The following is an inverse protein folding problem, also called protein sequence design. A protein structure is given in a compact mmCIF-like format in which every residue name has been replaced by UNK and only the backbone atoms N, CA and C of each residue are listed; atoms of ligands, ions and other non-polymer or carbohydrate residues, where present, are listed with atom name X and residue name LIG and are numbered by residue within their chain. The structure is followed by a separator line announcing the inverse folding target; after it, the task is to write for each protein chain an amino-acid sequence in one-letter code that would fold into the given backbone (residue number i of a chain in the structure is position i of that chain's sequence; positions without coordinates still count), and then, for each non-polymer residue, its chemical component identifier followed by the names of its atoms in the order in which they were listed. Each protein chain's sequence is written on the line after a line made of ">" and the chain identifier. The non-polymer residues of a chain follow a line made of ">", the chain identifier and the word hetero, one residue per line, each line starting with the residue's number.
data_IF_162812830038
#
_entry.id   IF_162812830038
#
_cell.length_a   1.000
_cell.length_b   1.000
_cell.length_c   1.000
_cell.angle_alpha   90.00
_cell.angle_beta   90.00
_cell.angle_gamma   90.00
#
_symmetry.space_group_name_H-M   'P 1'
#
loop_
_entity.id
_entity.type
_entity.pdbx_description
1 polymer ?
#
# COMPACT_ATOMS: atom_id res chain seq x y z
N UNK A 1 -25.73 0.43 -6.10
CA UNK A 1 -24.84 -0.88 -5.58
C UNK A 1 -24.61 -0.56 -4.25
N UNK A 2 -25.35 -2.03 -4.29
CA UNK A 2 -25.31 -2.61 -2.90
C UNK A 2 -24.27 -2.57 -1.56
N UNK A 3 -24.06 -1.94 -0.60
CA UNK A 3 -23.30 -2.06 0.39
C UNK A 3 -22.88 -3.02 0.50
N UNK A 4 -23.52 -4.25 0.71
CA UNK A 4 -22.94 -5.90 1.15
C UNK A 4 -22.50 -6.35 -0.09
N UNK A 5 -22.39 -6.06 -1.28
CA UNK A 5 -21.76 -6.43 -2.91
C UNK A 5 -20.51 -5.60 -2.25
N UNK A 6 -20.43 -4.34 -1.77
CA UNK A 6 -18.85 -3.96 -2.49
C UNK A 6 -18.09 -4.44 -1.10
N UNK A 7 -18.88 -4.79 0.31
CA UNK A 7 -17.87 -5.08 1.63
C UNK A 7 -17.86 -6.44 1.14
N UNK A 8 -18.20 -7.29 0.35
CA UNK A 8 -17.76 -8.63 -0.85
C UNK A 8 -16.56 -8.13 -1.19
N UNK A 9 -16.53 -7.06 -2.22
CA UNK A 9 -15.78 -7.34 -3.58
C UNK A 9 -14.29 -6.59 -2.43
N UNK A 10 -14.13 -5.90 -1.81
CA UNK A 10 -13.68 -5.17 -0.93
C UNK A 10 -12.65 -6.47 -0.27
N UNK A 11 -13.02 -7.06 0.88
CA UNK A 11 -12.82 -7.89 1.11
C UNK A 11 -12.15 -9.78 0.36
N UNK A 12 -12.33 -9.52 -1.03
CA UNK A 12 -11.93 -10.62 -1.70
C UNK A 12 -10.58 -10.13 -2.17
N UNK A 13 -10.58 -8.66 -2.93
CA UNK A 13 -9.53 -7.94 -3.05
C UNK A 13 -8.78 -7.96 -2.04
N UNK A 14 -8.95 -7.50 -0.90
CA UNK A 14 -7.86 -7.66 0.08
C UNK A 14 -6.96 -8.76 0.62
N UNK A 15 -7.83 -9.44 0.53
CA UNK A 15 -7.40 -11.04 0.62
C UNK A 15 -6.38 -11.72 -0.33
N UNK A 16 -6.97 -11.22 -2.14
CA UNK A 16 -6.04 -11.24 -3.08
C UNK A 16 -4.60 -10.25 -2.92
N UNK A 17 -4.90 -9.29 -2.64
CA UNK A 17 -3.60 -8.30 -2.54
C UNK A 17 -2.48 -8.66 -1.63
N UNK A 18 -2.96 -9.31 -0.53
CA UNK A 18 -2.43 -10.04 0.42
C UNK A 18 -1.46 -11.47 0.00
N UNK A 19 -2.27 -12.20 -0.84
CA UNK A 19 -1.47 -13.19 -1.60
C UNK A 19 -0.73 -13.06 -2.12
N UNK A 20 -1.03 -12.17 -2.74
CA UNK A 20 0.25 -11.33 -4.15
C UNK A 20 1.10 -11.13 -3.72
N UNK A 21 0.98 -9.88 -2.16
CA UNK A 21 2.16 -9.63 -1.50
C UNK A 21 2.98 -10.56 -0.60
N UNK A 22 2.67 -11.75 -0.61
CA UNK A 22 3.33 -12.84 0.18
C UNK A 22 3.71 -13.59 -1.34
N UNK A 23 3.17 -13.74 -2.36
CA UNK A 23 3.93 -14.45 -3.32
C UNK A 23 5.24 -14.04 -3.66
N UNK A 24 4.89 -12.21 -3.81
CA UNK A 24 5.86 -11.48 -4.88
C UNK A 24 7.05 -11.77 -3.34
N UNK A 25 6.12 -11.97 -1.97
CA UNK A 25 8.13 -12.20 -1.06
C UNK A 25 8.56 -13.19 -1.31
N UNK A 26 7.82 -14.43 -1.43
CA UNK A 26 8.61 -15.62 -1.89
C UNK A 26 9.35 -15.66 -2.91
N UNK A 27 9.18 -15.05 -4.25
CA UNK A 27 9.87 -14.85 -5.23
C UNK A 27 10.97 -14.23 -5.29
N UNK A 28 11.12 -12.77 -4.58
CA UNK A 28 11.74 -12.31 -4.57
C UNK A 28 13.15 -12.85 -3.55
N UNK A 29 12.29 -13.87 -2.64
CA UNK A 29 13.62 -14.45 -1.85
C UNK A 29 14.47 -15.34 -2.49
N UNK A 30 14.01 -15.72 -4.37
CA UNK A 30 14.50 -16.83 -4.52
C UNK A 30 15.70 -15.79 -5.47
N UNK A 31 15.50 -14.39 -5.59
CA UNK A 31 15.97 -14.03 -6.25
C UNK A 31 17.74 -13.73 -5.39
N UNK A 32 18.85 -13.69 -5.99
CA UNK A 32 20.30 -13.88 -5.54
C UNK A 32 20.40 -15.25 -5.16
N UNK A 33 20.02 -16.25 -5.52
CA UNK A 33 19.79 -17.82 -5.44
C UNK A 33 20.35 -18.42 -6.93
N UNK A 34 20.65 -19.53 -6.79
CA UNK A 34 20.86 -20.32 -8.26
C UNK A 34 20.00 -20.43 -8.76
N UNK A 35 18.30 -20.10 -8.28
CA UNK A 35 16.86 -20.53 -8.90
C UNK A 35 16.75 -18.65 -9.80
N UNK A 36 18.20 -18.19 -9.77
CA UNK A 36 17.69 -16.10 -10.20
C UNK A 36 17.56 -16.93 -11.60
N UNK A 37 16.57 -16.72 -12.30
CA UNK A 37 16.38 -16.20 -13.95
C UNK A 37 15.67 -15.55 -14.13
N UNK A 38 16.11 -15.04 -15.73
CA UNK A 38 15.04 -14.03 -16.39
C UNK A 38 13.64 -14.06 -16.31
N UNK A 39 12.73 -15.20 -16.77
CA UNK A 39 11.58 -15.80 -16.49
C UNK A 39 11.49 -15.54 -14.89
N UNK A 40 11.67 -16.09 -14.02
CA UNK A 40 11.57 -15.47 -12.42
C UNK A 40 11.35 -13.89 -12.09
N UNK A 41 12.59 -13.29 -12.51
CA UNK A 41 12.35 -11.67 -12.39
C UNK A 41 11.22 -10.98 -13.35
N UNK A 42 10.89 -11.79 -14.86
CA UNK A 42 9.83 -11.06 -15.62
C UNK A 42 8.15 -11.73 -14.56
N UNK A 43 8.00 -12.97 -14.19
CA UNK A 43 6.99 -13.07 -13.73
C UNK A 43 6.73 -12.24 -11.75
N UNK A 44 8.21 -11.88 -11.48
CA UNK A 44 7.85 -10.58 -10.25
C UNK A 44 7.24 -9.41 -10.50
N UNK A 45 7.97 -9.07 -11.70
CA UNK A 45 7.38 -7.81 -12.45
C UNK A 45 6.32 -7.71 -12.92
N UNK A 46 5.86 -9.11 -13.39
CA UNK A 46 4.22 -9.17 -13.52
C UNK A 46 3.53 -8.82 -12.88
N UNK A 47 3.72 -10.12 -11.66
CA UNK A 47 2.38 -10.10 -10.52
C UNK A 47 2.45 -8.81 -9.76
N UNK A 48 4.11 -7.71 -9.68
CA UNK A 48 3.73 -6.61 -8.91
C UNK A 48 3.12 -5.44 -10.06
N UNK A 49 3.01 -5.86 -10.66
CA UNK A 49 2.32 -4.90 -12.06
C UNK A 49 0.61 -4.86 -11.34
N UNK A 50 0.10 -6.51 -11.32
CA UNK A 50 -1.28 -7.22 -11.15
C UNK A 50 -1.49 -6.28 -9.58
N UNK A 51 -0.36 -7.22 -8.85
CA UNK A 51 -1.07 -6.27 -7.32
C UNK A 51 -1.02 -4.69 -7.27
N UNK A 52 -0.56 -3.84 -7.63
CA UNK A 52 -0.72 -2.30 -8.06
C UNK A 52 -2.12 -1.83 -8.25
N UNK A 53 -2.36 -2.70 -9.84
CA UNK A 53 -3.87 -2.60 -10.28
C UNK A 53 -4.53 -2.68 -9.24
N UNK A 54 -4.66 -3.91 -8.52
CA UNK A 54 -5.40 -4.63 -7.99
C UNK A 54 -5.51 -3.71 -6.42
N UNK A 55 -4.37 -3.09 -5.65
CA UNK A 55 -4.24 -1.88 -5.14
C UNK A 55 -5.55 -1.25 -5.38
N UNK A 56 -5.64 -0.25 -6.92
CA UNK A 56 -5.96 0.74 -7.38
C UNK A 56 -7.59 0.50 -7.45
N UNK A 57 -8.47 -0.75 -8.00
CA UNK A 57 -9.45 -1.18 -7.42
C UNK A 57 -10.01 -1.37 -6.27
N UNK A 58 -9.26 -1.49 -5.39
CA UNK A 58 -9.46 -1.37 -3.90
C UNK A 58 -9.53 -0.70 -3.16
N UNK A 59 -9.00 0.35 -3.68
CA UNK A 59 -8.63 1.83 -3.13
C UNK A 59 -9.89 2.45 -3.22
N UNK A 60 -10.69 2.51 -4.57
CA UNK A 60 -11.08 2.94 -5.43
C UNK A 60 -13.28 2.09 -5.18
N UNK A 61 -12.90 0.96 -4.72
CA UNK A 61 -13.91 0.55 -4.12
C UNK A 61 -14.27 0.59 -2.84
N UNK A 62 -13.17 1.11 -1.98
CA UNK A 62 -12.95 1.41 -0.72
C UNK A 62 -13.83 2.56 -0.34
N UNK A 63 -13.06 3.59 -1.57
CA UNK A 63 -13.67 4.82 -1.51
C UNK A 63 -15.23 5.10 -1.25
N UNK A 64 -15.77 4.28 -2.37
CA UNK A 64 -17.18 4.06 -2.85
C UNK A 64 -17.67 3.74 -1.46
N UNK A 65 -17.26 2.33 -1.08
CA UNK A 65 -17.76 1.90 0.85
C UNK A 65 -17.80 3.15 1.50
N UNK A 66 -16.67 3.80 1.92
CA UNK A 66 -17.07 4.67 2.90
C UNK A 66 -17.85 5.58 2.69
N UNK A 67 -18.50 6.33 1.74
CA UNK A 67 -18.97 7.17 1.07
C UNK A 67 -20.74 6.52 1.49
N UNK A 68 -20.62 5.41 1.14
CA UNK A 68 -22.30 4.89 1.75
C UNK A 68 -22.29 4.29 2.60
N UNK A 69 -21.00 4.33 3.94
CA UNK A 69 -21.42 4.03 5.41
C UNK A 69 -20.97 4.87 5.82
N UNK A 70 -21.01 6.35 5.51
CA UNK A 70 -21.18 7.01 6.14
C UNK A 70 -22.24 7.55 6.64
N UNK A 71 -23.62 7.47 5.80
CA UNK A 71 -25.12 7.89 6.25
C UNK A 71 -25.56 6.79 6.95
N UNK A 72 -24.88 5.49 7.11
CA UNK A 72 -25.19 4.42 7.80
C UNK A 72 -25.03 3.88 9.21
N UNK A 73 -25.55 3.13 9.57
CA UNK A 73 -25.36 2.47 11.08
C UNK A 73 -24.05 2.30 11.36
N UNK A 74 -23.50 2.40 13.18
CA UNK A 74 -22.31 2.27 13.42
C UNK A 74 -21.66 1.13 12.42
N UNK A 75 -22.16 0.01 12.97
CA UNK A 75 -22.09 -1.76 12.47
C UNK A 75 -21.39 -1.32 11.15
N UNK A 76 -22.25 -0.58 10.17
CA UNK A 76 -21.36 -0.70 8.65
C UNK A 76 -20.08 0.04 8.84
N UNK A 77 -20.04 1.77 9.53
CA UNK A 77 -18.69 1.51 9.77
C UNK A 77 -17.52 0.94 10.13
N UNK A 78 -17.51 0.04 11.13
CA UNK A 78 -17.06 -0.74 11.86
C UNK A 78 -16.47 -1.91 10.91
N UNK A 79 -17.02 -1.67 10.07
CA UNK A 79 -16.69 -2.92 8.83
C UNK A 79 -15.43 -2.56 8.15
N UNK A 80 -16.04 -1.20 7.57
CA UNK A 80 -15.15 -0.35 6.51
C UNK A 80 -14.03 -0.54 7.32
N UNK A 81 -13.87 0.11 8.49
CA UNK A 81 -12.68 0.82 9.36
C UNK A 81 -11.61 -0.92 9.69
N UNK A 82 -12.41 -1.84 9.83
CA UNK A 82 -11.72 -3.22 9.60
C UNK A 82 -10.85 -3.73 8.43
N UNK A 83 -11.69 -3.44 6.90
CA UNK A 83 -11.40 -3.72 6.11
C UNK A 83 -10.40 -2.60 5.41
N UNK A 84 -10.23 -1.15 5.50
CA UNK A 84 -9.43 -0.54 5.22
C UNK A 84 -8.00 -0.43 6.32
N UNK A 85 -8.35 -0.49 7.63
CA UNK A 85 -6.88 -1.03 8.20
C UNK A 85 -6.31 -2.33 7.26
N UNK A 86 -7.04 -3.57 7.30
CA UNK A 86 -6.49 -4.88 6.52
C UNK A 86 -5.83 -4.30 5.06
N UNK A 87 -6.35 -3.83 4.73
CA UNK A 87 -5.68 -3.37 2.94
C UNK A 87 -4.42 -2.62 3.81
N UNK A 88 -4.65 -1.63 4.43
CA UNK A 88 -3.27 -0.49 4.52
C UNK A 88 -2.56 -1.45 5.12
N UNK A 89 -2.67 -2.58 6.13
CA UNK A 89 -1.16 -3.35 6.60
C UNK A 89 -0.53 -4.25 5.45
N UNK A 90 -1.15 -4.89 4.68
CA UNK A 90 -0.89 -5.40 3.33
C UNK A 90 -0.40 -4.28 2.17
N UNK A 91 -0.41 -3.42 2.32
CA UNK A 91 -0.08 -1.55 1.60
C UNK A 91 1.61 -1.79 2.32
N UNK A 92 1.68 -1.55 3.85
CA UNK A 92 2.05 -1.22 4.29
C UNK A 92 4.06 -2.54 3.84
N UNK A 93 3.43 -3.90 3.97
CA UNK A 93 4.22 -4.69 3.25
C UNK A 93 4.81 -4.83 1.76
N UNK A 94 4.05 -4.53 0.88
CA UNK A 94 4.15 -4.28 -0.45
C UNK A 94 4.98 -2.91 -0.65
N UNK A 95 5.40 -2.13 -0.02
CA UNK A 95 5.96 -0.40 -0.10
C UNK A 95 7.41 -1.01 -0.33
N UNK A 96 7.95 -2.00 0.21
CA UNK A 96 9.41 -2.29 0.62
C UNK A 96 9.66 -3.68 -1.04
N UNK A 97 8.81 -3.83 -1.04
CA UNK A 97 8.91 -4.93 -2.46
C UNK A 97 8.79 -3.80 -3.40
N UNK A 98 8.20 -3.48 -3.63
CA UNK A 98 8.18 -1.96 -4.59
C UNK A 98 9.59 -1.49 -4.94
N UNK A 99 10.18 -1.01 -4.00
CA UNK A 99 11.55 -0.44 -4.19
C UNK A 99 12.32 -1.68 -5.08
N UNK A 100 12.20 -3.06 -4.31
CA UNK A 100 12.71 -4.12 -4.83
C UNK A 100 13.00 -4.36 -6.78
N UNK A 101 11.11 -4.34 -6.65
CA UNK A 101 10.67 -4.84 -8.00
C UNK A 101 11.23 -3.37 -9.26
N UNK A 102 11.46 -2.18 -8.71
CA UNK A 102 12.15 -1.24 -9.20
C UNK A 102 13.37 -1.15 -9.07
N UNK A 103 14.18 -1.74 -8.56
CA UNK A 103 15.45 -2.21 -8.83
C UNK A 103 15.68 -3.61 -9.31
N UNK A 104 15.04 -3.86 -9.57
CA UNK A 104 15.29 -4.84 -10.61
C UNK A 104 14.62 -4.63 -11.64
N UNK A 105 13.99 -4.05 -12.39
CA UNK A 105 13.46 -3.59 -13.64
C UNK A 105 14.11 -2.95 -14.21
N UNK A 106 14.86 -1.69 -13.09
CA UNK A 106 16.08 -1.19 -13.89
C UNK A 106 17.50 -1.76 -14.21
N UNK A 107 17.37 -2.95 -13.40
CA UNK A 107 18.54 -3.79 -14.20
C UNK A 107 18.66 -4.56 -15.63
N UNK A 108 17.20 -5.08 -15.24
CA UNK A 108 17.02 -5.61 -16.44
C UNK A 108 16.81 -4.94 -17.71
N UNK A 109 16.05 -3.46 -17.91
CA UNK A 109 16.45 -2.72 -18.66
C UNK A 109 17.82 -2.39 -18.96
N UNK A 110 18.84 -2.45 -17.65
CA UNK A 110 20.23 -1.83 -18.22
C UNK A 110 20.99 -2.67 -18.53
N UNK A 111 20.55 -4.34 -18.59
CA UNK A 111 21.11 -5.02 -19.56
C UNK A 111 20.31 -5.00 -20.53
N UNK A 112 19.78 -4.61 -20.95
CA UNK A 112 19.07 -4.78 -22.19
C UNK A 112 19.12 -3.44 -23.15
N UNK A 113 19.73 -2.22 -22.32
CA UNK A 113 19.79 -0.92 -23.00
C UNK A 113 21.88 -0.44 -22.80
N UNK A 114 22.62 -1.09 -23.03
CA UNK A 114 23.69 -0.31 -23.26
C UNK A 114 23.90 0.90 -23.89
N UNK A 115 23.23 2.08 -22.93
CA UNK A 115 23.23 3.28 -22.87
C UNK A 115 22.06 4.31 -22.09
N UNK A 116 22.73 4.87 -21.34
CA UNK A 116 22.53 5.94 -21.21
C UNK A 116 20.71 6.29 -21.21
N UNK A 117 19.96 6.86 -19.73
CA UNK A 117 20.00 7.79 -19.16
C UNK A 117 19.10 7.27 -17.73
N UNK A 118 19.72 8.04 -16.35
CA UNK A 118 18.87 7.81 -14.77
C UNK A 118 17.78 8.89 -14.48
N UNK A 119 16.55 8.20 -15.40
CA UNK A 119 15.44 8.23 -14.34
C UNK A 119 14.70 7.65 -13.75
N UNK A 120 14.80 7.72 -12.37
CA UNK A 120 14.64 6.61 -11.41
C UNK A 120 12.44 5.95 -11.43
N UNK A 121 12.27 5.51 -10.84
CA UNK A 121 11.08 4.10 -11.17
C UNK A 121 10.01 5.14 -11.14
N UNK A 122 9.24 5.26 -12.15
CA UNK A 122 8.58 5.93 -12.88
C UNK A 122 7.11 5.31 -12.58
N UNK A 123 7.01 3.95 -12.39
CA UNK A 123 6.09 2.97 -12.87
C UNK A 123 5.04 2.28 -11.36
N UNK A 124 5.99 2.27 -10.02
CA UNK A 124 5.48 1.73 -9.13
C UNK A 124 4.80 2.38 -7.76
N UNK A 125 5.18 4.16 -8.17
CA UNK A 125 4.66 5.04 -6.88
C UNK A 125 3.22 5.06 -7.46
N UNK A 126 2.32 4.06 -6.48
CA UNK A 126 1.04 4.05 -6.02
C UNK A 126 1.43 4.19 -4.75
N UNK A 127 0.90 5.77 -4.29
CA UNK A 127 1.12 6.01 -2.63
C UNK A 127 0.04 5.66 -2.40
N UNK A 128 -0.82 5.28 -1.55
CA UNK A 128 -2.17 5.57 -1.15
C UNK A 128 -3.15 6.89 -0.19
N UNK A 129 -2.96 7.57 -0.99
CA UNK A 129 -3.51 9.12 -1.01
C UNK A 129 -4.57 9.63 0.13
N UNK A 130 -4.93 8.08 0.82
CA UNK A 130 -6.39 8.46 1.90
C UNK A 130 -6.37 7.99 3.04
N UNK A 131 -5.55 7.31 3.54
CA UNK A 131 -5.29 7.02 5.15
C UNK A 131 -4.76 7.22 5.77
N UNK A 132 -3.27 7.64 5.64
CA UNK A 132 -2.18 8.09 6.25
C UNK A 132 -2.26 10.09 7.34
N UNK A 133 -3.60 10.45 6.96
CA UNK A 133 -3.89 12.00 7.18
C UNK A 133 -4.86 11.55 8.25
N UNK A 134 -4.55 10.80 9.26
CA UNK A 134 -5.13 11.00 10.59
C UNK A 134 -4.41 11.03 11.51
N UNK A 135 -3.31 11.44 11.12
CA UNK A 135 -2.24 11.87 12.49
C UNK A 135 -2.84 12.94 13.12
N UNK A 136 -3.67 12.39 14.90
CA UNK A 136 -3.75 13.30 15.57
C UNK A 136 -2.79 14.28 15.69
N UNK A 137 -3.45 15.66 15.12
CA UNK A 137 -2.19 16.56 15.36
C UNK A 137 -2.60 16.88 16.89
N UNK A 138 -2.22 16.62 17.93
CA UNK A 138 -2.00 16.92 19.42
C UNK A 138 -1.30 18.08 19.11
N UNK A 139 -2.18 19.25 18.88
CA UNK A 139 -2.27 20.56 19.18
C UNK A 139 -1.57 20.12 21.02
N UNK A 140 -0.38 20.34 20.88
CA UNK A 140 0.37 20.74 22.28
C UNK A 140 -0.16 22.16 22.53
N UNK A 141 -1.18 22.09 22.88
CA UNK A 141 -1.41 23.89 23.42
C UNK A 141 -0.49 23.82 25.13
N UNK A 142 0.87 24.18 24.62
CA UNK A 142 1.65 24.41 25.62
C UNK A 142 1.23 26.49 26.36
N UNK A 143 -0.23 26.31 26.73
CA UNK A 143 -0.59 27.50 27.61
C UNK A 143 -0.72 26.65 29.00
N UNK A 144 -0.39 27.68 29.94
CA UNK A 144 -0.42 27.58 31.18
C UNK A 144 0.85 26.76 32.25
N UNK A 145 1.42 27.55 32.95
CA UNK A 145 2.09 27.53 34.36
C UNK A 145 3.24 27.65 33.82
N UNK A 146 3.78 28.86 34.28
CA UNK A 146 4.99 29.28 34.61
C UNK A 146 4.83 30.87 35.45
N UNK A 147 3.91 30.18 36.67
CA UNK A 147 4.53 30.99 37.85
C UNK A 147 5.03 30.55 38.64
N UNK A 148 6.48 31.84 38.60
CA UNK A 148 7.40 31.29 39.58
C UNK A 148 7.23 32.88 40.50
N UNK A 149 6.83 32.61 41.83
CA UNK A 149 6.86 33.17 42.30
C UNK A 149 8.39 33.79 43.23
N UNK A 150 8.66 35.36 43.05
CA UNK A 150 10.02 36.05 43.94
C UNK A 150 9.71 35.75 44.70
N UNK A 151 9.86 35.44 46.33
CA UNK A 151 9.93 35.87 47.80
C UNK A 151 11.28 35.77 48.19
N UNK A 152 11.95 36.69 48.17
CA UNK A 152 13.13 36.86 48.56
C UNK A 152 14.06 38.43 48.47
#
# INVERSE_FOLDING_TARGET
>A
MDTEILVREVQDNTQHFSSNVASLERKMKLLNTAQDSVRLREEIIQLSKDTVQLAKITDTSLKKLNQLTSGNGQSERMVYGRLAKAFQTSLQKFQPLQQNVADLEQDMLTRARSGSSSRGPRFLSFQPESLESRKPLVHHDRSDFSQCIHVG
#
